data_IF_483085666301
#
_entry.id   IF_483085666301
#
_cell.length_a   1.000
_cell.length_b   1.000
_cell.length_c   1.000
_cell.angle_alpha   90.00
_cell.angle_beta   90.00
_cell.angle_gamma   90.00
#
_symmetry.space_group_name_H-M   'P 1'
#
loop_
_entity.id
_entity.type
_entity.pdbx_description
1 polymer ?
#
# COMPACT_ATOMS: atom_id res chain seq x y z
N UNK A 1 23.29 15.14 -25.06
CA UNK A 1 23.67 15.70 -24.64
C UNK A 1 22.76 15.59 -23.47
N UNK A 2 22.10 14.59 -22.95
CA UNK A 2 20.77 14.50 -21.82
C UNK A 2 21.35 14.62 -20.41
N UNK A 3 21.73 15.71 -19.97
CA UNK A 3 21.56 15.54 -18.48
C UNK A 3 20.52 14.60 -17.83
N UNK A 4 21.15 13.63 -17.03
CA UNK A 4 20.18 13.46 -16.09
C UNK A 4 20.28 13.56 -14.83
N UNK A 5 19.70 14.98 -14.50
CA UNK A 5 19.84 15.83 -13.24
C UNK A 5 18.75 14.12 -12.09
N UNK A 6 19.94 13.64 -11.83
CA UNK A 6 19.69 12.18 -10.79
C UNK A 6 19.69 13.68 -9.24
N UNK A 7 18.60 14.22 -9.00
CA UNK A 7 18.32 14.64 -7.56
C UNK A 7 18.27 13.59 -6.92
N UNK A 8 19.31 13.44 -6.44
CA UNK A 8 19.47 12.49 -5.29
C UNK A 8 18.31 12.28 -4.39
N UNK A 9 17.38 11.28 -4.28
CA UNK A 9 16.48 11.29 -3.36
C UNK A 9 17.26 11.45 -2.18
N UNK A 10 17.39 12.65 -1.11
CA UNK A 10 17.40 12.20 0.55
C UNK A 10 16.73 11.85 0.38
N UNK A 11 16.81 10.32 1.15
CA UNK A 11 15.86 9.23 2.38
C UNK A 11 16.03 10.98 3.22
N UNK A 12 14.43 11.17 3.99
CA UNK A 12 13.93 11.75 4.59
C UNK A 12 14.57 11.52 6.26
N UNK A 13 15.16 12.21 6.85
CA UNK A 13 15.89 11.59 7.96
C UNK A 13 15.19 11.38 9.09
N UNK A 14 15.49 10.22 9.68
CA UNK A 14 14.65 10.23 10.87
C UNK A 14 14.52 11.11 11.64
N UNK A 15 13.17 11.38 11.93
CA UNK A 15 13.04 12.42 12.97
C UNK A 15 13.73 13.03 13.41
N UNK A 16 14.59 14.19 13.55
CA UNK A 16 15.83 14.25 14.56
C UNK A 16 15.57 14.95 15.37
N UNK A 17 15.25 13.74 16.51
CA UNK A 17 14.91 14.69 17.96
C UNK A 17 15.89 15.42 18.38
N UNK A 18 16.37 16.43 18.12
CA UNK A 18 17.67 17.48 18.75
C UNK A 18 17.34 16.87 19.99
N UNK A 19 18.50 17.47 20.95
CA UNK A 19 18.63 17.44 22.46
C UNK A 19 18.16 18.70 23.28
N UNK A 20 17.77 19.83 22.38
CA UNK A 20 17.45 20.83 22.56
C UNK A 20 16.55 21.27 21.54
N UNK A 21 15.48 22.27 21.76
CA UNK A 21 14.63 22.73 20.79
C UNK A 21 14.70 24.39 21.44
N UNK A 22 14.87 25.60 20.45
CA UNK A 22 14.95 26.59 20.83
C UNK A 22 14.31 27.15 21.93
N UNK A 23 14.20 28.22 22.80
CA UNK A 23 13.42 28.61 22.96
C UNK A 23 13.11 29.96 23.21
N UNK A 24 11.78 30.20 22.79
CA UNK A 24 11.29 31.86 22.77
C UNK A 24 10.42 32.51 23.92
N UNK A 25 10.49 33.43 24.62
CA UNK A 25 10.19 34.07 25.16
C UNK A 25 8.53 34.62 24.59
N UNK A 26 7.65 33.94 25.58
CA UNK A 26 6.33 33.86 25.71
C UNK A 26 5.69 34.85 25.99
N UNK A 27 5.73 35.95 26.31
CA UNK A 27 4.91 37.01 27.80
C UNK A 27 6.23 37.10 28.57
N UNK A 28 5.39 36.49 30.12
CA UNK A 28 6.23 36.59 31.02
C UNK A 28 7.21 34.73 31.10
N UNK A 29 7.33 33.98 30.28
CA UNK A 29 7.55 32.91 30.25
C UNK A 29 8.25 32.14 29.19
N UNK A 30 9.24 31.47 29.23
CA UNK A 30 10.76 30.99 28.02
C UNK A 30 9.53 29.71 27.49
N UNK A 31 9.63 29.48 26.55
CA UNK A 31 8.52 28.02 25.69
C UNK A 31 9.58 27.78 24.68
N UNK A 32 9.66 26.60 24.98
CA UNK A 32 10.23 25.77 23.59
C UNK A 32 9.74 24.37 22.81
N UNK A 33 9.58 24.29 21.65
CA UNK A 33 8.59 23.14 20.66
C UNK A 33 9.24 21.92 21.89
N UNK A 34 8.32 21.06 21.66
CA UNK A 34 8.03 19.87 22.17
C UNK A 34 8.38 18.29 21.38
N UNK A 35 9.09 17.69 21.74
CA UNK A 35 9.27 16.80 20.28
C UNK A 35 8.33 15.89 20.51
N UNK A 36 7.56 15.58 21.44
CA UNK A 36 6.28 15.10 21.28
C UNK A 36 5.22 14.86 20.59
N UNK A 37 5.16 16.28 19.73
CA UNK A 37 4.15 16.49 18.64
C UNK A 37 4.82 15.79 17.66
N UNK A 38 6.19 15.81 17.23
CA UNK A 38 7.11 15.45 15.84
C UNK A 38 6.53 13.62 16.10
N UNK A 39 6.24 12.80 17.47
CA UNK A 39 6.23 11.01 18.25
C UNK A 39 4.24 11.10 17.39
N UNK A 40 3.22 12.40 18.02
CA UNK A 40 2.45 12.05 17.71
C UNK A 40 1.56 12.17 16.36
N UNK A 41 2.52 13.28 15.32
CA UNK A 41 2.18 13.67 13.98
C UNK A 41 3.21 13.70 12.79
N UNK A 42 3.36 12.33 12.24
CA UNK A 42 4.05 11.80 11.42
C UNK A 42 4.39 12.47 10.13
N UNK A 43 3.58 13.39 10.03
CA UNK A 43 3.54 14.53 9.09
C UNK A 43 4.00 15.90 9.33
N UNK A 44 4.38 15.77 10.46
CA UNK A 44 5.09 17.38 10.88
C UNK A 44 6.19 17.45 11.12
N UNK A 45 7.05 18.09 10.84
CA UNK A 45 8.69 18.59 10.81
C UNK A 45 9.02 19.63 10.87
N UNK A 46 10.01 19.93 12.12
CA UNK A 46 10.17 21.07 13.32
C UNK A 46 11.64 21.87 12.31
N UNK A 47 12.20 22.81 11.89
CA UNK A 47 12.72 23.62 10.98
C UNK A 47 13.32 23.96 12.46
N UNK A 48 15.11 23.98 12.80
CA UNK A 48 16.01 25.00 13.45
C UNK A 48 15.89 26.11 13.04
N UNK A 49 16.22 26.71 11.76
CA UNK A 49 16.26 28.00 11.24
C UNK A 49 15.57 29.08 11.48
N UNK A 50 14.42 28.60 11.10
CA UNK A 50 13.31 29.34 11.42
C UNK A 50 12.46 28.91 12.90
N UNK A 51 12.61 27.92 13.61
CA UNK A 51 12.20 27.60 15.07
C UNK A 51 10.18 27.55 15.07
N UNK A 52 10.02 26.83 14.33
CA UNK A 52 8.53 26.74 13.90
C UNK A 52 8.17 24.88 13.18
N UNK A 53 7.22 24.60 13.34
CA UNK A 53 6.97 23.30 12.59
C UNK A 53 5.80 24.04 11.36
N UNK A 54 6.46 22.95 10.80
CA UNK A 54 5.84 22.35 9.33
C UNK A 54 5.06 21.43 9.05
N UNK A 55 4.03 21.20 8.33
CA UNK A 55 4.09 20.15 8.08
C UNK A 55 4.03 19.42 6.38
N UNK A 56 4.95 18.94 6.02
CA UNK A 56 5.77 18.53 5.03
C UNK A 56 4.89 18.15 3.44
N UNK A 57 3.37 17.93 3.67
CA UNK A 57 2.37 17.17 2.56
C UNK A 57 1.73 18.72 2.65
N UNK A 58 1.83 20.06 3.17
CA UNK A 58 1.20 21.04 2.96
C UNK A 58 2.54 22.42 2.96
N UNK A 59 3.71 22.41 2.92
CA UNK A 59 4.23 23.23 3.08
C UNK A 59 4.09 24.43 3.81
N UNK A 60 3.18 24.25 4.91
CA UNK A 60 1.99 25.67 5.49
C UNK A 60 2.57 24.93 7.24
N UNK A 61 3.01 26.48 7.27
CA UNK A 61 3.47 26.80 9.41
C UNK A 61 2.28 26.32 10.18
N UNK A 62 2.35 25.16 10.47
CA UNK A 62 1.42 24.58 11.96
C UNK A 62 1.54 25.60 13.20
N UNK A 63 2.58 25.89 13.61
CA UNK A 63 2.91 26.34 14.54
C UNK A 63 4.21 27.45 14.43
N UNK A 64 3.49 28.72 14.77
CA UNK A 64 4.30 29.82 15.17
C UNK A 64 4.25 29.38 17.16
N UNK A 65 5.87 30.17 17.80
CA UNK A 65 5.83 29.72 19.28
C UNK A 65 5.04 30.80 20.08
N UNK A 66 3.64 31.00 19.62
CA UNK A 66 2.86 31.99 20.80
C UNK A 66 1.99 31.30 21.13
N UNK A 67 2.25 31.14 22.81
CA UNK A 67 1.29 30.56 23.68
C UNK A 67 -0.34 30.17 23.55
N UNK A 68 -0.68 29.05 22.91
CA UNK A 68 -2.11 28.71 24.28
C UNK A 68 -2.76 27.56 23.40
N UNK A 69 -2.82 27.08 21.99
CA UNK A 69 -3.51 26.18 21.02
C UNK A 69 -2.19 24.97 20.10
N UNK A 70 -1.24 25.02 20.01
CA UNK A 70 -0.23 24.83 19.23
C UNK A 70 -0.72 22.95 19.13
N UNK A 71 -1.23 22.45 20.06
CA UNK A 71 -2.08 21.30 19.98
C UNK A 71 -3.64 21.20 18.98
N UNK A 72 -4.41 22.14 19.59
CA UNK A 72 -5.51 22.40 18.57
C UNK A 72 -5.57 23.27 17.29
N UNK A 73 -4.81 23.39 17.16
CA UNK A 73 -4.20 24.36 15.52
C UNK A 73 -4.03 22.74 14.66
N UNK A 74 -2.70 22.12 15.27
CA UNK A 74 -2.09 21.18 14.87
C UNK A 74 -3.44 20.05 14.44
N UNK A 75 -4.19 19.73 15.94
CA UNK A 75 -5.43 18.54 14.98
C UNK A 75 -6.93 19.63 14.21
N UNK A 76 -6.76 20.90 14.05
CA UNK A 76 -7.34 21.22 13.55
C UNK A 76 -7.06 21.56 12.00
N UNK A 77 -5.86 21.33 11.38
CA UNK A 77 -4.86 21.73 10.08
C UNK A 77 -5.00 20.37 9.87
N UNK A 78 -5.10 18.90 10.59
CA UNK A 78 -4.75 17.36 10.31
C UNK A 78 -6.64 16.97 9.91
N UNK A 79 -7.29 17.80 10.32
CA UNK A 79 -8.94 17.91 10.33
C UNK A 79 -9.26 18.18 9.08
N UNK A 80 -8.32 19.44 7.95
CA UNK A 80 -8.06 20.24 6.87
C UNK A 80 -8.52 19.45 5.71
N UNK A 81 -9.20 19.22 4.46
CA UNK A 81 -9.89 18.71 3.58
C UNK A 81 -8.26 18.57 2.49
N UNK A 82 -8.16 19.66 2.50
CA UNK A 82 -6.42 19.90 1.93
C UNK A 82 -5.54 18.93 2.33
N UNK A 83 -5.30 19.05 4.15
CA UNK A 83 -4.25 18.42 4.78
C UNK A 83 -4.71 16.91 4.43
N UNK A 84 -5.58 16.38 4.18
CA UNK A 84 -6.09 14.92 3.63
C UNK A 84 -6.12 14.89 2.53
N UNK A 85 -6.56 15.66 1.50
CA UNK A 85 -5.81 15.38 0.24
C UNK A 85 -4.43 15.16 -0.08
N UNK A 86 -3.77 16.28 0.45
CA UNK A 86 -2.61 16.17 0.33
C UNK A 86 -1.57 14.73 0.54
N UNK A 87 -2.60 14.27 1.99
CA UNK A 87 -1.31 13.18 2.68
C UNK A 87 -1.58 12.16 1.18
N UNK A 88 -3.29 11.55 0.68
CA UNK A 88 -3.74 11.26 -0.10
C UNK A 88 -2.57 10.88 -1.55
N UNK A 89 -2.64 12.45 -1.48
CA UNK A 89 -1.44 12.57 -3.08
C UNK A 89 -0.59 11.85 -2.88
N UNK A 90 0.49 12.15 -1.23
CA UNK A 90 2.12 12.19 -1.26
C UNK A 90 1.94 10.36 -1.07
N UNK A 91 0.82 9.81 -0.30
CA UNK A 91 0.76 8.39 0.09
C UNK A 91 0.75 7.80 -1.25
N UNK A 92 0.30 8.12 -2.49
CA UNK A 92 -0.37 7.75 -4.09
C UNK A 92 1.09 8.05 -4.72
N UNK A 93 1.56 8.67 -4.34
CA UNK A 93 2.90 8.82 -4.92
C UNK A 93 4.38 7.87 -4.29
N UNK A 94 4.25 7.68 -3.12
CA UNK A 94 5.20 6.93 -2.37
C UNK A 94 4.95 5.27 -2.66
N UNK A 95 3.19 5.09 -3.06
CA UNK A 95 3.29 3.69 -4.00
C UNK A 95 3.31 3.57 -5.26
N UNK A 96 3.38 5.14 -5.82
CA UNK A 96 3.92 4.60 -7.39
C UNK A 96 5.64 4.40 -7.17
N UNK A 97 6.30 5.10 -6.70
CA UNK A 97 7.95 5.39 -6.74
C UNK A 97 8.23 3.86 -6.08
N UNK A 98 7.42 3.21 -5.54
CA UNK A 98 7.55 1.66 -4.91
C UNK A 98 7.11 0.79 -6.43
N UNK A 99 6.22 1.04 -6.28
CA UNK A 99 4.97 0.49 -7.49
C UNK A 99 6.30 0.24 -9.28
N UNK A 100 6.43 1.64 -9.79
CA UNK A 100 7.44 1.38 -10.46
C UNK A 100 6.01 1.88 -12.12
N UNK A 101 6.96 1.88 -13.25
CA UNK A 101 5.72 2.56 -13.90
C UNK A 101 5.13 1.38 -14.56
N UNK A 102 3.43 2.02 -15.28
CA UNK A 102 2.55 0.65 -15.70
C UNK A 102 3.18 -0.21 -16.98
N UNK A 103 4.32 0.22 -17.86
CA UNK A 103 4.87 -0.88 -18.39
C UNK A 103 5.36 -2.23 -17.65
N UNK A 104 6.37 -1.45 -16.70
CA UNK A 104 6.61 -2.72 -15.74
C UNK A 104 6.06 -3.45 -15.39
N UNK A 105 4.91 -2.91 -14.66
CA UNK A 105 4.03 -3.80 -13.93
C UNK A 105 2.96 -4.92 -14.76
N UNK A 106 3.00 -4.39 -16.08
CA UNK A 106 1.61 -5.10 -16.48
C UNK A 106 3.12 -6.59 -17.48
N UNK A 107 4.44 -6.40 -17.42
CA UNK A 107 5.60 -6.87 -17.82
C UNK A 107 5.90 -7.98 -16.70
N UNK A 108 5.89 -7.35 -15.59
CA UNK A 108 5.82 -8.18 -14.02
C UNK A 108 4.87 -9.09 -14.06
N UNK A 109 3.44 -8.98 -14.18
CA UNK A 109 2.61 -9.41 -13.96
C UNK A 109 2.27 -10.78 -15.35
N UNK A 110 2.31 -10.49 -16.52
CA UNK A 110 2.65 -11.61 -17.90
C UNK A 110 3.40 -12.18 -17.36
N UNK A 111 4.78 -12.54 -16.80
CA UNK A 111 5.92 -12.96 -16.63
C UNK A 111 5.46 -13.84 -15.25
N UNK A 112 4.71 -13.42 -14.42
CA UNK A 112 4.18 -14.17 -13.05
C UNK A 112 2.71 -15.25 -13.56
N UNK A 113 2.28 -14.86 -14.38
CA UNK A 113 1.40 -15.28 -15.45
C UNK A 113 1.45 -16.88 -15.99
N UNK A 114 2.74 -16.31 -16.67
CA UNK A 114 3.53 -17.58 -17.74
C UNK A 114 4.30 -18.33 -16.79
N UNK A 115 4.68 -18.04 -15.33
CA UNK A 115 5.61 -18.71 -14.97
C UNK A 115 4.27 -20.12 -13.85
N UNK A 116 3.43 -19.12 -13.61
CA UNK A 116 2.62 -19.59 -12.59
C UNK A 116 1.99 -20.88 -13.64
N UNK A 117 1.80 -20.95 -14.80
CA UNK A 117 0.83 -21.52 -15.90
C UNK A 117 2.75 -22.85 -16.42
N UNK A 118 3.46 -22.29 -16.11
CA UNK A 118 4.96 -23.71 -16.07
C UNK A 118 5.00 -24.58 -14.83
N UNK A 119 4.55 -23.88 -13.80
CA UNK A 119 4.43 -24.51 -12.37
C UNK A 119 3.69 -25.73 -12.64
N UNK A 120 2.30 -25.14 -13.08
CA UNK A 120 0.75 -25.86 -13.07
C UNK A 120 1.35 -27.42 -13.87
N UNK A 121 1.71 -26.63 -15.48
CA UNK A 121 2.30 -28.14 -16.28
C UNK A 121 3.16 -28.96 -15.60
N UNK A 122 4.17 -28.22 -14.71
CA UNK A 122 5.40 -29.42 -14.43
C UNK A 122 4.34 -30.24 -13.70
N UNK A 123 3.63 -29.58 -12.09
CA UNK A 123 2.64 -30.53 -11.50
C UNK A 123 2.05 -31.65 -12.46
N UNK A 124 1.53 -31.48 -13.57
CA UNK A 124 0.32 -32.45 -14.09
C UNK A 124 1.22 -33.23 -14.72
N UNK A 125 2.69 -32.79 -14.97
CA UNK A 125 3.77 -33.68 -16.20
C UNK A 125 4.25 -34.70 -14.48
N UNK A 126 4.80 -34.25 -13.64
CA UNK A 126 4.84 -35.30 -12.30
C UNK A 126 3.58 -35.84 -12.06
N UNK A 127 2.63 -35.73 -11.69
CA UNK A 127 1.49 -36.55 -11.35
C UNK A 127 1.44 -38.00 -12.71
N UNK A 128 1.49 -37.94 -14.06
CA UNK A 128 1.32 -38.84 -15.35
C UNK A 128 2.99 -39.36 -15.05
N UNK A 129 3.81 -38.68 -14.89
CA UNK A 129 4.76 -39.45 -14.54
C UNK A 129 4.89 -40.53 -13.30
N UNK A 130 4.45 -40.05 -12.73
CA UNK A 130 3.92 -40.98 -11.29
C UNK A 130 3.05 -42.17 -11.40
N UNK A 131 2.02 -41.85 -11.86
CA UNK A 131 0.84 -43.08 -12.55
C UNK A 131 1.23 -43.81 -13.39
N UNK A 132 2.60 -43.53 -14.62
CA UNK A 132 2.79 -44.19 -15.69
C UNK A 132 3.83 -45.10 -14.65
N UNK A 133 4.86 -44.28 -13.96
CA UNK A 133 5.90 -45.39 -13.14
C UNK A 133 4.64 -46.71 -12.37
N UNK A 134 3.62 -46.41 -11.56
CA UNK A 134 3.03 -47.61 -10.78
C UNK A 134 1.76 -48.21 -11.63
N UNK A 135 2.10 -47.75 -12.85
CA UNK A 135 0.58 -48.93 -13.93
C UNK A 135 -0.50 -48.38 -13.36
N UNK A 136 -0.90 -47.01 -13.35
CA UNK A 136 -2.63 -46.62 -13.16
C UNK A 136 -2.95 -45.66 -14.06
N UNK A 137 -3.87 -46.44 -14.60
CA UNK A 137 -4.41 -45.74 -15.52
C UNK A 137 -4.92 -44.59 -15.11
N UNK A 138 -5.25 -43.59 -15.88
CA UNK A 138 -5.77 -42.13 -15.99
C UNK A 138 -7.14 -42.28 -15.79
N UNK A 139 -7.83 -42.03 -14.90
CA UNK A 139 -9.51 -42.02 -15.11
C UNK A 139 -9.58 -40.54 -15.03
N UNK A 140 -10.11 -40.54 -16.42
CA UNK A 140 -10.84 -39.14 -16.68
C UNK A 140 -12.13 -39.41 -16.40
N UNK A 141 -12.81 -38.30 -15.83
CA UNK A 141 -14.06 -38.77 -15.52
C UNK A 141 -14.85 -37.99 -16.13
N UNK A 142 -15.53 -38.60 -17.59
CA UNK A 142 -15.73 -37.72 -19.08
C UNK A 142 -17.31 -37.38 -18.54
N UNK A 143 -17.70 -35.84 -17.93
CA UNK A 143 -19.22 -35.38 -17.79
C UNK A 143 -20.28 -35.78 -18.45
N UNK A 144 -20.09 -36.82 -19.69
CA UNK A 144 -21.33 -37.58 -20.21
C UNK A 144 -22.04 -38.57 -19.64
N UNK A 145 -21.40 -39.40 -18.63
CA UNK A 145 -21.87 -40.03 -17.88
C UNK A 145 -22.63 -39.63 -16.83
N UNK A 146 -22.78 -38.33 -16.05
CA UNK A 146 -23.36 -37.47 -15.46
C UNK A 146 -24.71 -36.95 -15.54
N UNK A 147 -24.92 -36.70 -17.32
CA UNK A 147 -26.02 -36.35 -17.32
C UNK A 147 -27.10 -37.36 -18.13
N UNK A 148 -26.54 -38.35 -18.30
CA UNK A 148 -27.47 -39.87 -18.71
C UNK A 148 -27.81 -40.38 -17.43
N UNK A 149 -27.35 -40.46 -15.90
CA UNK A 149 -28.11 -41.00 -15.46
C UNK A 149 -29.33 -39.37 -14.24
N UNK A 150 -28.99 -38.45 -14.88
CA UNK A 150 -30.13 -37.20 -14.43
C UNK A 150 -31.22 -37.69 -15.40
N UNK A 151 -30.98 -37.46 -16.72
CA UNK A 151 -32.49 -37.55 -17.56
C UNK A 151 -33.36 -39.12 -17.46
N UNK A 152 -32.32 -40.02 -17.17
CA UNK A 152 -33.36 -41.30 -17.11
C UNK A 152 -34.02 -41.27 -16.25
N UNK A 153 -33.49 -40.31 -14.73
CA UNK A 153 -34.46 -40.00 -13.69
C UNK A 153 -35.61 -39.57 -13.63
N UNK A 154 -35.39 -38.51 -14.75
CA UNK A 154 -36.87 -37.54 -14.26
C UNK A 154 -37.64 -38.01 -15.37
N UNK A 155 -37.61 -38.68 -16.38
CA UNK A 155 -38.86 -39.44 -17.41
C UNK A 155 -39.11 -39.91 -17.34
N UNK A 156 -39.09 -41.32 -16.03
CA UNK A 156 -40.10 -42.13 -15.69
C UNK A 156 -41.04 -41.86 -14.84
N UNK A 157 -41.05 -40.89 -14.14
CA UNK A 157 -41.72 -40.29 -12.80
C UNK A 157 -43.13 -39.26 -13.65
N UNK A 158 -42.68 -38.58 -15.05
CA UNK A 158 -43.71 -38.38 -15.46
C UNK A 158 -45.21 -38.94 -16.58
N UNK A 159 -45.08 -40.36 -16.13
CA UNK A 159 -45.65 -41.39 -17.13
C UNK A 159 -46.64 -41.77 -16.12
N UNK A 160 -47.13 -41.61 -14.66
CA UNK A 160 -48.27 -42.31 -14.22
C UNK A 160 -49.01 -40.91 -13.44
N UNK A 161 -49.12 -39.99 -14.13
CA UNK A 161 -50.55 -39.68 -13.57
C UNK A 161 -51.06 -39.11 -15.07
N UNK A 162 -51.49 -40.22 -15.85
CA UNK A 162 -52.72 -40.30 -16.39
C UNK A 162 -53.54 -41.70 -16.04
#
# INVERSE_FOLDING_TARGET
MHQKNQSSMKVLPDIQTIEAYPMTVAGKQNRSFSAKYLKEYSWLEYSLEKNAAFCFCCEILVAMGGANSNISKLKAHAATKEHMLNISRMSGYKNSVVAGCVSSQISIAHQQFVENNRNYLKKLINIALFLARQGIAFRVKTIWSTSKSFIDKYCIDSAQHF
#
